data_IF_906456435286
#
_entry.id   IF_906456435286
#
_cell.length_a   1.000
_cell.length_b   1.000
_cell.length_c   1.000
_cell.angle_alpha   90.00
_cell.angle_beta   90.00
_cell.angle_gamma   90.00
#
_symmetry.space_group_name_H-M   'P 1'
#
loop_
_entity.id
_entity.type
_entity.pdbx_description
1 polymer ?
#
# COMPACT_ATOMS: atom_id res chain seq x y z
N UNK A 1 -32.05 -7.01 9.03
CA UNK A 1 -30.84 -6.91 10.12
C UNK A 1 -30.26 -8.10 9.33
N UNK A 2 -28.91 -8.07 9.11
CA UNK A 2 -28.01 -9.21 8.77
C UNK A 2 -27.29 -9.95 9.96
N UNK A 3 -27.02 -11.02 10.29
CA UNK A 3 -26.68 -12.40 11.04
C UNK A 3 -25.98 -12.02 11.34
N UNK A 4 -25.32 -11.79 12.52
CA UNK A 4 -23.74 -11.76 12.92
C UNK A 4 -23.44 -12.69 12.57
N UNK A 5 -23.79 -13.98 12.83
CA UNK A 5 -22.59 -15.02 12.55
C UNK A 5 -22.09 -14.94 11.38
N UNK A 6 -23.30 -14.29 10.14
CA UNK A 6 -23.08 -14.58 8.89
C UNK A 6 -22.05 -13.46 8.35
N UNK A 7 -21.96 -12.49 8.89
CA UNK A 7 -21.09 -11.47 8.76
C UNK A 7 -20.09 -11.45 9.11
N UNK A 8 -19.86 -11.84 10.85
CA UNK A 8 -18.16 -12.82 11.14
C UNK A 8 -17.90 -13.54 9.89
N UNK A 9 -18.65 -14.95 9.61
CA UNK A 9 -17.97 -15.82 8.64
C UNK A 9 -17.80 -15.15 7.81
N UNK A 10 -18.03 -14.16 6.91
CA UNK A 10 -17.56 -13.70 5.44
C UNK A 10 -16.66 -12.83 5.68
N UNK A 11 -16.72 -11.85 6.93
CA UNK A 11 -15.43 -11.02 7.16
C UNK A 11 -13.98 -12.03 7.46
N UNK A 12 -14.16 -13.25 8.41
CA UNK A 12 -13.02 -13.72 8.21
C UNK A 12 -12.43 -14.33 7.16
N UNK A 13 -13.35 -14.73 6.48
CA UNK A 13 -13.28 -15.44 4.93
C UNK A 13 -12.21 -14.29 3.94
N UNK A 14 -12.87 -13.17 4.22
CA UNK A 14 -11.85 -12.24 3.26
C UNK A 14 -10.61 -11.82 3.67
N UNK A 15 -10.50 -11.74 5.44
CA UNK A 15 -9.10 -11.40 6.39
C UNK A 15 -8.39 -12.17 6.05
N UNK A 16 -8.78 -13.80 5.36
CA UNK A 16 -7.87 -14.86 5.27
C UNK A 16 -7.51 -14.44 3.89
N UNK A 17 -7.91 -14.04 2.71
CA UNK A 17 -8.04 -13.96 1.71
C UNK A 17 -6.88 -12.35 1.30
N UNK A 18 -6.62 -11.58 2.42
CA UNK A 18 -6.02 -10.84 2.22
C UNK A 18 -4.73 -10.86 1.19
N UNK A 19 -4.31 -9.95 0.44
CA UNK A 19 -3.13 -9.60 0.21
C UNK A 19 -2.77 -8.61 -0.06
N UNK A 20 -1.40 -8.34 -0.94
CA UNK A 20 -0.60 -6.82 -0.94
C UNK A 20 -1.73 -6.09 -1.43
N UNK A 21 -2.41 -6.48 -2.82
CA UNK A 21 -3.01 -5.65 -3.81
C UNK A 21 -4.16 -4.66 -2.83
N UNK A 22 -4.01 -3.53 -2.96
CA UNK A 22 -5.19 -2.23 -2.65
C UNK A 22 -6.41 -2.58 -2.61
N UNK A 23 -6.62 -3.86 -3.79
CA UNK A 23 -8.18 -3.88 -4.54
C UNK A 23 -9.13 -4.68 -3.08
N UNK A 24 -7.93 -5.84 -2.68
CA UNK A 24 -8.23 -6.87 -1.43
C UNK A 24 -8.44 -5.65 -0.22
N UNK A 25 -7.70 -5.08 0.36
CA UNK A 25 -8.02 -4.17 1.73
C UNK A 25 -8.94 -3.70 1.04
N UNK A 26 -9.21 -2.76 0.09
CA UNK A 26 -10.24 -1.80 0.21
C UNK A 26 -11.75 -2.71 0.76
N UNK A 27 -11.92 -3.74 -0.31
CA UNK A 27 -13.08 -4.68 -0.17
C UNK A 27 -13.47 -5.17 1.19
N UNK A 28 -12.02 -5.69 2.17
CA UNK A 28 -12.45 -5.42 3.48
C UNK A 28 -12.70 -4.19 3.77
N UNK A 29 -12.38 -2.95 4.15
CA UNK A 29 -12.47 -1.68 4.15
C UNK A 29 -13.95 -1.51 4.44
N UNK A 30 -14.45 -1.74 2.78
CA UNK A 30 -15.59 -1.55 2.68
C UNK A 30 -17.25 -2.60 3.13
N UNK A 31 -16.33 -3.74 3.46
CA UNK A 31 -17.46 -4.21 4.21
C UNK A 31 -17.25 -4.33 5.82
N UNK A 32 -16.60 -3.68 5.84
CA UNK A 32 -16.38 -3.34 7.69
C UNK A 32 -17.15 -1.82 7.97
N UNK A 33 -17.18 -0.86 6.55
CA UNK A 33 -18.06 0.25 6.58
C UNK A 33 -19.45 -0.07 6.98
N UNK A 34 -19.74 -1.08 5.97
CA UNK A 34 -21.10 -1.37 5.47
C UNK A 34 -22.05 -1.79 6.74
N UNK A 35 -21.06 -2.59 7.74
CA UNK A 35 -21.48 -3.12 9.01
C UNK A 35 -21.10 -2.84 10.04
N UNK A 36 -21.28 -1.13 10.42
CA UNK A 36 -20.49 -0.29 11.06
C UNK A 36 -21.34 -0.62 12.37
N UNK A 37 -22.58 -0.87 12.46
CA UNK A 37 -23.16 -1.75 13.80
C UNK A 37 -23.21 -2.46 14.59
N UNK A 38 -22.19 -3.76 13.82
CA UNK A 38 -21.44 -4.60 14.56
C UNK A 38 -19.55 -4.82 14.50
N UNK A 39 -19.00 -2.88 14.73
CA UNK A 39 -17.65 -2.76 14.55
C UNK A 39 -16.97 -4.05 15.95
N UNK A 40 -17.39 -3.83 17.03
CA UNK A 40 -17.01 -4.44 17.67
C UNK A 40 -16.31 -6.11 17.44
N UNK A 41 -17.54 -6.82 16.90
CA UNK A 41 -17.43 -8.45 16.59
C UNK A 41 -16.58 -8.38 15.27
N UNK A 42 -16.57 -7.18 14.36
CA UNK A 42 -15.37 -7.30 13.03
C UNK A 42 -14.00 -6.70 13.66
N UNK A 43 -14.27 -6.10 14.51
CA UNK A 43 -12.90 -5.88 15.43
C UNK A 43 -11.67 -7.16 15.59
N UNK A 44 -13.12 -7.69 16.49
CA UNK A 44 -12.26 -9.27 17.51
C UNK A 44 -12.06 -9.76 15.86
N UNK A 45 -12.63 -9.71 15.04
CA UNK A 45 -12.23 -11.15 13.68
C UNK A 45 -10.96 -10.48 13.23
N UNK A 46 -10.24 -8.97 13.48
CA UNK A 46 -9.07 -8.40 12.94
C UNK A 46 -8.13 -9.00 13.75
N UNK A 47 -8.31 -8.81 15.23
CA UNK A 47 -6.95 -9.47 16.03
C UNK A 47 -7.09 -10.85 16.10
N UNK A 48 -8.13 -11.00 15.79
CA UNK A 48 -8.27 -12.93 15.82
C UNK A 48 -7.18 -13.13 14.35
N UNK A 49 -7.45 -12.61 13.41
CA UNK A 49 -6.98 -13.08 12.05
C UNK A 49 -5.15 -12.77 12.45
N UNK A 50 -4.78 -11.29 13.17
CA UNK A 50 -3.46 -11.21 13.38
C UNK A 50 -2.78 -11.70 13.81
N UNK A 51 -3.51 -12.26 15.44
CA UNK A 51 -2.64 -13.52 16.18
C UNK A 51 -2.35 -14.71 15.25
N UNK A 52 -3.32 -15.47 14.86
CA UNK A 52 -2.97 -16.44 13.74
C UNK A 52 -1.71 -16.17 12.96
N UNK A 53 -1.94 -14.86 12.45
CA UNK A 53 -0.39 -14.70 11.25
C UNK A 53 0.63 -14.56 12.26
N UNK A 54 0.42 -13.77 13.26
CA UNK A 54 1.79 -13.75 14.46
C UNK A 54 2.69 -14.64 14.66
N UNK A 55 1.66 -15.80 14.87
CA UNK A 55 2.40 -17.27 15.52
C UNK A 55 2.72 -18.59 14.03
N UNK A 56 2.02 -17.81 13.09
CA UNK A 56 1.89 -19.03 12.14
C UNK A 56 3.92 -18.45 11.65
N UNK A 57 4.08 -17.11 11.37
CA UNK A 57 5.10 -16.58 11.36
C UNK A 57 5.95 -17.09 12.72
N UNK A 58 5.86 -16.77 14.04
CA UNK A 58 6.57 -17.54 14.77
C UNK A 58 7.27 -18.94 14.99
N UNK A 59 6.40 -19.92 14.71
CA UNK A 59 6.45 -21.53 14.17
C UNK A 59 7.88 -21.48 13.03
N UNK A 60 7.47 -20.46 11.93
CA UNK A 60 8.25 -20.41 10.89
C UNK A 60 9.67 -20.33 11.20
N UNK A 61 9.88 -19.47 12.41
CA UNK A 61 10.71 -19.00 13.16
C UNK A 61 11.75 -17.57 12.13
N UNK A 62 10.39 -17.22 11.52
CA UNK A 62 10.98 -15.59 11.46
C UNK A 62 10.65 -14.55 12.38
N UNK A 63 10.19 -15.03 13.33
CA UNK A 63 9.70 -14.36 14.31
C UNK A 63 9.87 -14.54 15.81
N UNK A 64 10.91 -14.67 16.34
CA UNK A 64 11.77 -14.82 17.44
C UNK A 64 10.17 -14.65 18.76
N UNK A 65 10.35 -15.45 19.68
CA UNK A 65 8.77 -15.96 20.47
C UNK A 65 8.70 -14.40 21.64
N UNK A 66 9.81 -13.95 21.61
CA UNK A 66 9.91 -12.99 22.78
C UNK A 66 9.52 -11.49 22.10
N UNK A 67 9.72 -11.53 20.54
CA UNK A 67 8.75 -10.28 19.72
C UNK A 67 7.37 -10.43 19.67
N UNK A 68 6.67 -12.08 19.36
CA UNK A 68 5.20 -11.68 19.32
C UNK A 68 4.63 -11.70 20.62
N UNK A 69 5.41 -11.64 21.72
CA UNK A 69 4.96 -11.79 23.05
C UNK A 69 4.82 -9.91 23.43
N UNK A 70 5.38 -9.14 22.66
CA UNK A 70 5.77 -7.74 23.24
C UNK A 70 5.04 -7.35 21.80
N UNK A 71 4.83 -7.82 20.64
CA UNK A 71 3.44 -7.17 19.80
C UNK A 71 1.79 -7.41 20.66
N UNK A 72 1.95 -8.53 21.14
CA UNK A 72 1.02 -8.80 21.68
C UNK A 72 0.17 -8.17 23.00
N UNK A 73 1.17 -7.93 23.72
CA UNK A 73 0.91 -6.76 25.08
C UNK A 73 0.75 -5.41 24.61
N UNK A 74 1.32 -4.91 23.80
CA UNK A 74 0.99 -4.03 22.95
C UNK A 74 -0.29 -3.47 22.42
N UNK A 75 -0.69 -5.23 21.36
CA UNK A 75 -2.03 -4.58 20.84
C UNK A 75 -3.19 -4.74 21.92
N UNK A 76 -2.85 -5.40 22.97
CA UNK A 76 -3.83 -5.87 24.47
C UNK A 76 -3.88 -4.33 25.15
N UNK A 77 -3.04 -3.58 25.44
CA UNK A 77 -3.17 -2.31 25.59
C UNK A 77 -3.61 -1.03 25.07
N UNK A 78 -3.27 -1.59 23.58
CA UNK A 78 -4.31 -0.45 22.73
C UNK A 78 -5.38 -0.57 22.75
N UNK A 79 -6.13 -1.92 22.61
CA UNK A 79 -7.44 -2.47 22.50
C UNK A 79 -7.91 -1.96 23.99
N UNK A 80 -7.78 -1.81 25.35
CA UNK A 80 -7.94 -1.29 26.59
C UNK A 80 -7.92 -0.12 26.47
N UNK A 81 -6.86 0.70 25.93
CA UNK A 81 -7.37 1.95 25.89
C UNK A 81 -8.31 2.71 24.87
N UNK A 82 -8.20 1.56 23.87
CA UNK A 82 -9.68 2.24 22.56
C UNK A 82 -11.24 2.42 23.81
N UNK A 83 -10.95 0.98 24.18
CA UNK A 83 -12.24 0.94 25.18
C UNK A 83 -12.45 1.57 26.31
N UNK A 84 -11.50 2.96 26.81
CA UNK A 84 -11.50 3.56 28.06
C UNK A 84 -12.06 4.64 27.37
N UNK A 85 -11.62 5.45 25.99
CA UNK A 85 -11.83 6.64 25.39
C UNK A 85 -13.56 6.74 24.70
N UNK A 86 -14.02 4.75 24.54
CA UNK A 86 -15.18 4.50 24.02
C UNK A 86 -16.56 5.11 25.73
N UNK A 87 -15.84 4.60 26.70
CA UNK A 87 -16.72 4.87 27.78
C UNK A 87 -16.40 5.88 28.50
N UNK A 88 -15.43 7.03 28.16
CA UNK A 88 -15.48 8.09 28.86
C UNK A 88 -16.17 9.42 28.01
N UNK A 89 -16.89 8.39 26.71
CA UNK A 89 -18.23 9.39 25.74
C UNK A 89 -19.23 9.43 26.82
N UNK A 90 -19.92 10.40 27.42
CA UNK A 90 -21.09 10.29 28.45
C UNK A 90 -22.68 9.49 26.95
N UNK A 91 -23.30 8.36 27.85
CA UNK A 91 -24.38 8.40 26.80
C UNK A 91 -25.29 9.39 26.81
N UNK A 92 -25.70 9.91 25.46
CA UNK A 92 -26.50 10.56 25.28
C UNK A 92 -28.16 10.19 25.35
N UNK A 93 -28.67 10.10 26.21
CA UNK A 93 -30.17 9.85 26.83
C UNK A 93 -30.58 11.08 27.27
N UNK A 94 -31.51 11.33 26.48
CA UNK A 94 -32.65 12.26 27.28
C UNK A 94 -32.67 13.76 27.84
N UNK A 95 -33.01 15.01 27.09
CA UNK A 95 -33.52 16.09 27.78
C UNK A 95 -32.54 16.54 28.82
N UNK A 96 -32.79 17.71 28.64
CA UNK A 96 -31.79 19.15 29.45
C UNK A 96 -30.88 19.36 29.21
N UNK A 97 -30.79 20.41 28.50
CA UNK A 97 -29.39 21.91 28.89
C UNK A 97 -29.31 22.62 30.27
N UNK A 98 -28.22 21.88 30.69
CA UNK A 98 -27.47 23.11 31.65
C UNK A 98 -26.45 23.62 31.32
N UNK A 99 -26.48 25.31 30.74
CA UNK A 99 -25.91 26.10 30.20
C UNK A 99 -24.81 26.07 31.40
N UNK A 100 -23.41 25.92 31.31
CA UNK A 100 -22.48 26.54 32.24
C UNK A 100 -21.18 25.36 32.49
N UNK A 101 -19.87 25.32 31.38
CA UNK A 101 -19.01 25.31 31.06
C UNK A 101 -17.99 26.09 30.39
N UNK A 102 -17.28 27.06 30.70
CA UNK A 102 -15.29 27.02 30.34
C UNK A 102 -15.14 27.72 28.96
N UNK A 103 -15.28 29.12 28.69
CA UNK A 103 -14.10 29.28 27.82
C UNK A 103 -13.16 28.76 26.98
N UNK A 104 -13.81 27.85 26.06
CA UNK A 104 -12.71 27.11 24.85
C UNK A 104 -13.22 27.99 23.55
N UNK A 105 -12.08 28.67 23.21
CA UNK A 105 -12.20 29.49 21.98
C UNK A 105 -12.49 28.12 20.76
N UNK A 106 -13.59 29.02 19.98
CA UNK A 106 -14.38 27.75 18.55
C UNK A 106 -13.57 27.54 18.07
N UNK A 107 -12.71 26.27 17.55
CA UNK A 107 -12.28 25.63 16.73
C UNK A 107 -12.37 26.29 15.85
N UNK A 108 -11.99 26.84 14.53
CA UNK A 108 -12.83 27.07 13.08
C UNK A 108 -12.78 26.16 11.91
N UNK A 109 -12.91 25.18 12.31
CA UNK A 109 -12.28 23.84 11.77
C UNK A 109 -13.34 22.85 11.14
N UNK A 110 -14.92 23.01 12.11
CA UNK A 110 -16.12 21.68 11.84
C UNK A 110 -17.01 22.21 12.01
N UNK A 111 -17.87 22.25 11.17
CA UNK A 111 -19.35 22.83 10.88
C UNK A 111 -20.47 21.90 11.52
N UNK A 112 -21.34 22.22 12.10
CA UNK A 112 -22.06 21.81 13.06
C UNK A 112 -22.45 20.61 12.65
N UNK A 113 -22.64 19.35 13.03
CA UNK A 113 -23.26 18.22 13.06
C UNK A 113 -24.86 18.37 12.85
N UNK A 114 -25.78 17.90 11.43
CA UNK A 114 -26.68 18.14 11.13
C UNK A 114 -27.38 16.71 11.18
N UNK A 115 -28.55 16.61 12.33
CA UNK A 115 -28.98 15.47 13.20
C UNK A 115 -30.24 14.93 11.92
N UNK A 116 -29.94 14.62 10.65
CA UNK A 116 -30.90 14.66 9.35
C UNK A 116 -30.32 14.35 8.07
N UNK A 117 -30.05 12.63 8.36
CA UNK A 117 -30.00 12.56 5.90
C UNK A 117 -28.45 11.51 6.16
N UNK A 118 -28.68 10.72 5.53
CA UNK A 118 -28.22 9.82 5.20
C UNK A 118 -26.47 9.29 5.54
N UNK A 119 -25.97 8.15 4.99
CA UNK A 119 -24.91 7.66 4.92
C UNK A 119 -23.85 8.41 4.67
N UNK A 120 -22.36 8.32 5.19
CA UNK A 120 -21.56 8.82 5.07
C UNK A 120 -21.31 9.06 3.29
N UNK A 121 -21.53 10.72 3.03
CA UNK A 121 -21.74 11.38 1.99
C UNK A 121 -20.51 10.74 0.46
N UNK A 122 -21.10 9.48 -0.31
CA UNK A 122 -19.42 9.36 -1.35
C UNK A 122 -18.98 10.21 -2.12
N UNK A 123 -18.04 10.50 -1.77
CA UNK A 123 -16.90 11.43 -2.01
C UNK A 123 -16.96 11.85 -3.53
N UNK A 124 -17.40 12.91 -3.78
CA UNK A 124 -17.67 13.31 -5.03
C UNK A 124 -16.52 12.92 -5.80
N UNK A 125 -17.04 12.72 -7.21
CA UNK A 125 -15.93 11.72 -8.68
C UNK A 125 -14.79 12.35 -8.51
N UNK A 126 -14.61 13.91 -8.66
CA UNK A 126 -13.62 14.80 -8.81
C UNK A 126 -12.64 14.79 -7.86
N UNK A 127 -13.57 14.44 -6.18
CA UNK A 127 -12.42 14.39 -4.99
C UNK A 127 -11.47 12.97 -5.35
N UNK A 128 -12.16 11.94 -5.69
CA UNK A 128 -11.26 10.75 -5.56
C UNK A 128 -10.51 10.85 -6.73
N UNK A 129 -10.63 11.69 -7.60
CA UNK A 129 -9.55 11.62 -9.37
C UNK A 129 -8.16 12.57 -8.56
N UNK A 130 -9.17 13.49 -8.01
CA UNK A 130 -7.55 14.40 -7.34
C UNK A 130 -6.74 13.72 -6.22
N UNK A 131 -7.59 12.60 -5.60
CA UNK A 131 -7.03 11.91 -5.05
C UNK A 131 -5.50 11.01 -5.46
N UNK A 132 -6.68 10.34 -6.27
CA UNK A 132 -5.84 9.65 -7.52
C UNK A 132 -4.59 9.88 -8.28
N UNK A 133 -4.85 11.24 -8.76
CA UNK A 133 -3.96 12.40 -9.25
C UNK A 133 -2.91 12.82 -8.66
N UNK A 134 -2.79 12.96 -7.24
CA UNK A 134 -2.32 13.69 -6.21
C UNK A 134 -1.23 12.58 -5.76
N UNK A 135 -1.55 11.40 -5.66
CA UNK A 135 -0.86 9.87 -5.46
C UNK A 135 0.18 9.42 -6.15
N UNK A 136 -0.58 9.56 -8.13
CA UNK A 136 0.32 9.71 -8.59
C UNK A 136 1.14 10.79 -8.75
N UNK A 137 1.19 11.64 -8.96
CA UNK A 137 2.34 12.89 -8.83
C UNK A 137 3.36 12.85 -7.50
N UNK A 138 3.20 12.18 -6.31
CA UNK A 138 3.94 12.08 -5.27
C UNK A 138 5.08 10.83 -5.48
N UNK A 139 4.30 9.14 -6.27
CA UNK A 139 5.05 8.71 -6.61
C UNK A 139 5.69 8.95 -7.49
N UNK A 140 5.73 9.76 -8.60
CA UNK A 140 6.44 10.26 -9.56
C UNK A 140 7.65 11.01 -9.29
N UNK A 141 6.72 11.96 -8.62
CA UNK A 141 8.38 12.77 -7.30
C UNK A 141 9.19 12.34 -7.31
N UNK A 142 8.71 10.76 -6.09
CA UNK A 142 9.49 10.22 -5.64
C UNK A 142 10.79 9.65 -5.96
N UNK A 143 10.03 9.17 -7.43
CA UNK A 143 11.03 8.64 -8.58
C UNK A 143 11.94 9.30 -9.18
N UNK A 144 11.72 10.74 -9.55
CA UNK A 144 12.11 11.90 -10.31
C UNK A 144 13.41 11.90 -9.96
N UNK A 145 14.24 11.40 -8.43
CA UNK A 145 15.27 11.61 -8.15
C UNK A 145 16.38 10.25 -8.35
N UNK A 146 15.77 9.13 -8.93
CA UNK A 146 16.38 7.63 -8.73
C UNK A 146 17.70 7.25 -9.46
N UNK A 147 17.10 8.45 -10.77
CA UNK A 147 18.36 8.53 -12.15
C UNK A 147 19.62 9.79 -11.92
N UNK A 148 19.36 10.55 -10.63
CA UNK A 148 20.28 11.34 -10.37
C UNK A 148 21.58 10.66 -9.80
N UNK A 149 22.56 11.73 -10.53
CA UNK A 149 23.96 11.13 -9.90
C UNK A 149 24.57 12.04 -9.16
N UNK A 150 24.58 11.57 -7.83
CA UNK A 150 25.33 12.64 -6.62
C UNK A 150 26.29 13.72 -7.65
N UNK A 151 26.96 14.64 -7.08
CA UNK A 151 27.99 15.41 -7.70
C UNK A 151 29.24 15.05 -6.58
N UNK A 152 30.71 14.71 -7.56
CA UNK A 152 31.47 14.30 -7.15
C UNK A 152 32.46 14.08 -8.11
N UNK A 153 33.52 14.15 -8.13
CA UNK A 153 34.92 13.66 -9.09
C UNK A 153 34.76 12.29 -9.83
N UNK A 154 34.22 11.09 -8.69
CA UNK A 154 34.20 9.53 -8.93
C UNK A 154 33.17 9.35 -8.28
N UNK A 155 31.44 9.85 -8.08
CA UNK A 155 30.80 9.73 -7.94
C UNK A 155 29.58 9.19 -7.87
N UNK A 156 29.73 9.22 -9.56
CA UNK A 156 28.98 8.11 -10.52
C UNK A 156 29.96 6.73 -10.82
N UNK A 157 30.99 6.81 -10.94
CA UNK A 157 32.10 5.62 -10.88
C UNK A 157 31.90 4.81 -9.77
N UNK A 158 31.73 5.07 -8.70
CA UNK A 158 31.55 4.35 -7.46
C UNK A 158 30.07 3.57 -7.27
N UNK A 159 28.99 5.07 -7.79
CA UNK A 159 27.78 4.40 -7.46
C UNK A 159 27.87 3.37 -8.73
N UNK A 160 28.24 3.13 -9.91
CA UNK A 160 27.85 2.52 -10.67
C UNK A 160 28.83 1.02 -10.28
N UNK A 161 29.84 0.95 -9.62
CA UNK A 161 30.47 0.03 -9.21
C UNK A 161 29.66 -0.92 -8.44
N UNK A 162 29.05 -0.26 -7.17
CA UNK A 162 28.24 -0.76 -6.62
C UNK A 162 26.70 -1.48 -6.70
N UNK A 163 26.29 -0.87 -7.84
CA UNK A 163 25.06 -0.87 -8.21
C UNK A 163 24.88 -2.17 -9.44
N UNK A 164 25.99 -2.13 -9.88
CA UNK A 164 25.96 -2.95 -11.05
C UNK A 164 25.93 -4.37 -10.99
N UNK A 165 24.76 -4.89 -11.50
CA UNK A 165 24.46 -6.15 -11.38
C UNK A 165 25.89 -7.41 -11.92
N UNK A 166 25.75 -8.57 -11.57
CA UNK A 166 26.45 -9.08 -13.13
C UNK A 166 25.91 -9.47 -14.30
N UNK A 167 26.55 -9.75 -14.90
CA UNK A 167 25.58 -9.94 -16.65
C UNK A 167 24.97 -11.41 -16.11
N UNK A 168 22.98 -11.10 -17.16
CA UNK A 168 22.28 -12.08 -16.54
C UNK A 168 22.11 -12.67 -18.19
N UNK A 169 20.81 -13.30 -18.63
CA UNK A 169 20.55 -13.54 -19.44
C UNK A 169 19.64 -12.51 -20.54
N UNK A 170 19.31 -11.68 -20.07
CA UNK A 170 18.64 -10.12 -20.60
C UNK A 170 19.58 -9.63 -21.44
N UNK A 171 21.40 -9.54 -21.03
CA UNK A 171 22.62 -9.20 -21.30
C UNK A 171 22.93 -10.07 -22.70
N UNK A 172 23.08 -11.05 -22.56
CA UNK A 172 23.39 -12.03 -23.67
C UNK A 172 22.64 -11.72 -24.61
N UNK A 173 21.09 -11.70 -24.50
CA UNK A 173 19.83 -11.89 -25.72
C UNK A 173 20.11 -10.04 -25.76
N UNK A 174 20.43 -9.13 -25.30
CA UNK A 174 20.47 -7.92 -26.25
C UNK A 174 22.07 -7.95 -26.90
N UNK A 175 22.76 -8.57 -26.39
CA UNK A 175 24.16 -8.33 -27.07
C UNK A 175 24.43 -9.34 -28.12
N UNK A 176 23.03 -10.24 -28.41
CA UNK A 176 22.99 -10.79 -30.27
C UNK A 176 22.23 -10.03 -30.79
N UNK A 177 20.99 -9.45 -30.29
CA UNK A 177 20.21 -8.29 -30.80
C UNK A 177 21.04 -7.39 -31.77
N UNK A 178 21.71 -6.86 -30.42
CA UNK A 178 23.40 -5.13 -31.50
C UNK A 178 24.01 -6.61 -32.15
N UNK A 179 24.96 -7.25 -31.71
CA UNK A 179 25.28 -7.77 -32.62
C UNK A 179 24.82 -8.15 -34.37
N UNK A 180 23.88 -8.70 -34.26
CA UNK A 180 22.63 -9.02 -35.57
C UNK A 180 22.92 -7.73 -36.48
N UNK A 181 22.40 -6.13 -35.67
CA UNK A 181 22.29 -5.43 -36.41
C UNK A 181 23.39 -4.99 -36.63
N UNK A 182 24.36 -5.17 -35.98
CA UNK A 182 26.01 -4.46 -36.64
C UNK A 182 26.26 -5.27 -37.73
N UNK A 183 26.00 -6.58 -37.71
CA UNK A 183 26.59 -7.48 -39.05
C UNK A 183 25.11 -6.78 -40.18
N UNK A 184 24.14 -6.68 -40.28
CA UNK A 184 22.84 -6.56 -41.39
C UNK A 184 23.61 -4.80 -41.54
N UNK A 185 23.52 -3.93 -40.69
CA UNK A 185 24.32 -2.81 -41.13
C UNK A 185 26.05 -2.77 -42.38
N UNK A 186 26.43 -3.72 -41.72
CA UNK A 186 28.14 -3.63 -42.01
C UNK A 186 27.84 -4.21 -43.39
N UNK A 187 27.01 -5.15 -43.14
CA UNK A 187 26.55 -5.93 -45.11
C UNK A 187 26.28 -4.74 -45.72
N UNK A 188 25.17 -4.26 -45.19
CA UNK A 188 24.22 -3.31 -45.71
C UNK A 188 25.92 -1.93 -46.60
N UNK A 189 26.81 -1.67 -45.67
CA UNK A 189 27.14 -0.84 -45.69
C UNK A 189 28.66 -0.70 -46.36
N UNK A 190 29.22 -2.30 -46.86
CA UNK A 190 30.11 -2.54 -47.31
C UNK A 190 30.12 -2.06 -48.89
N UNK A 191 31.87 -1.77 -49.29
CA UNK A 191 31.88 -1.22 -50.16
C UNK A 191 31.53 -2.24 -51.83
N UNK A 192 31.42 -1.57 -53.04
CA UNK A 192 31.27 -2.74 -54.39
C UNK A 192 32.27 -3.86 -54.04
N UNK A 193 33.46 -3.46 -53.83
CA UNK A 193 34.82 -4.24 -54.28
C UNK A 193 34.75 -5.60 -52.95
N UNK A 194 34.26 -5.23 -51.82
CA UNK A 194 33.76 -6.29 -50.86
C UNK A 194 32.46 -7.22 -51.23
N UNK A 195 31.85 -6.56 -51.92
CA UNK A 195 30.63 -7.27 -52.19
C UNK A 195 31.01 -8.43 -53.82
N UNK A 196 31.47 -7.39 -54.39
CA UNK A 196 32.05 -8.54 -56.13
C UNK A 196 32.95 -9.44 -55.72
N UNK A 197 34.24 -9.54 -54.70
CA UNK A 197 35.22 -10.84 -54.50
C UNK A 197 34.05 -11.89 -53.31
N UNK A 198 32.85 -11.48 -53.06
CA UNK A 198 32.43 -12.88 -52.51
C UNK A 198 31.14 -13.51 -53.58
N UNK A 199 30.95 -12.90 -54.31
CA UNK A 199 30.20 -13.34 -55.37
C UNK A 199 31.44 -13.97 -56.53
N UNK A 200 32.52 -13.68 -56.66
CA UNK A 200 33.13 -13.81 -57.62
C UNK A 200 33.44 -15.47 -57.21
N UNK A 201 33.94 -16.19 -56.35
CA UNK A 201 34.16 -17.57 -55.95
C UNK A 201 33.49 -18.86 -56.97
N UNK A 202 33.04 -18.84 -57.20
CA UNK A 202 32.48 -20.05 -58.29
C UNK A 202 33.19 -20.94 -59.31
#
# INVERSE_FOLDING_TARGET
MADPFEVRMRFTNQLRQLNASVTSAQKAAQYALKYRDMAEDLHSCILEQLERVLHALQSKNFLEAQAVTQIEEVLKERDASAQDIAMSSPPLNGDGIPDNLGDMPPSRTLPPYNKKGNGPPKLDKKQTEQRIEEDRERHKRQRENIWAVPPGEDAEMEKLWEETSDLGEDDHRMGEEEWAEWEAEFEARKCSHRKEGANGAH
#
